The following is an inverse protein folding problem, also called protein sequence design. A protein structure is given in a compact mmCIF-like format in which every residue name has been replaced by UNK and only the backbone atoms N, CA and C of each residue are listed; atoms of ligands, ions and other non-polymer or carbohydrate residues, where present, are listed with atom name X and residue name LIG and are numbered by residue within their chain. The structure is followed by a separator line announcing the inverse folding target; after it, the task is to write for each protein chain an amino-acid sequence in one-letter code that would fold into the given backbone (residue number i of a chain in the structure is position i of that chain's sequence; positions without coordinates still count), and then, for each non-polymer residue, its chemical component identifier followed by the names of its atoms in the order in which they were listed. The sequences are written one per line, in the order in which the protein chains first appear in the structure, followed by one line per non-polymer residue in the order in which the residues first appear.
data_IF_038458760240
#
_entry.id   IF_038458760240
#
_cell.length_a   1.000
_cell.length_b   1.000
_cell.length_c   1.000
_cell.angle_alpha   90.00
_cell.angle_beta   90.00
_cell.angle_gamma   90.00
#
_symmetry.space_group_name_H-M   'P 1'
#
loop_
_entity.id
_entity.type
_entity.pdbx_description
1 polymer ?
#
# COMPACT_ATOMS: atom_id res chain seq x y z
N UNK A 1 -19.52 29.70 8.43
CA UNK A 1 -20.28 28.08 8.53
C UNK A 1 -18.92 27.53 7.21
N UNK A 2 -18.62 27.98 6.35
CA UNK A 2 -17.60 27.10 5.62
C UNK A 2 -16.26 26.19 6.11
N UNK A 3 -15.69 27.13 7.56
CA UNK A 3 -14.67 25.93 7.98
C UNK A 3 -14.96 24.53 8.58
N UNK A 4 -15.85 24.65 9.38
CA UNK A 4 -16.40 23.02 9.72
C UNK A 4 -16.92 22.28 8.43
N UNK A 5 -16.95 22.34 7.33
CA UNK A 5 -17.36 21.81 6.30
C UNK A 5 -16.27 21.04 5.79
N UNK A 6 -15.17 22.06 5.56
CA UNK A 6 -13.64 21.82 4.91
C UNK A 6 -13.02 20.90 5.84
N UNK A 7 -13.09 20.86 7.05
CA UNK A 7 -12.08 20.22 7.92
C UNK A 7 -12.82 18.99 7.96
N UNK A 8 -14.16 19.10 8.20
CA UNK A 8 -14.71 17.22 7.88
C UNK A 8 -14.73 16.64 6.63
N UNK A 9 -14.38 17.50 5.45
CA UNK A 9 -14.02 16.86 4.02
C UNK A 9 -13.08 16.31 4.07
N UNK A 10 -12.09 17.19 5.07
CA UNK A 10 -10.59 16.68 4.85
C UNK A 10 -10.23 15.18 5.62
N UNK A 11 -11.33 15.07 6.76
CA UNK A 11 -10.82 14.15 7.60
C UNK A 11 -11.69 12.70 6.54
N UNK A 12 -12.33 13.14 5.96
CA UNK A 12 -12.96 12.23 5.16
C UNK A 12 -11.86 11.49 3.92
N UNK A 13 -11.35 12.57 3.79
CA UNK A 13 -10.32 12.77 2.21
C UNK A 13 -9.04 11.66 2.92
N UNK A 14 -8.44 11.70 4.39
CA UNK A 14 -7.59 10.84 4.90
C UNK A 14 -8.16 9.45 5.10
N UNK A 15 -9.39 9.64 5.53
CA UNK A 15 -10.17 8.51 6.12
C UNK A 15 -10.36 6.98 4.42
N UNK A 16 -10.38 7.80 3.46
CA UNK A 16 -10.77 7.30 2.10
C UNK A 16 -9.79 6.54 1.56
N UNK A 17 -8.51 7.36 1.71
CA UNK A 17 -7.55 7.24 1.06
C UNK A 17 -6.24 5.98 1.79
N UNK A 18 -6.82 6.06 3.24
CA UNK A 18 -6.49 4.68 4.08
C UNK A 18 -7.35 3.39 3.44
N UNK A 19 -8.73 3.41 3.70
CA UNK A 19 -9.29 2.75 3.45
C UNK A 19 -9.34 1.94 1.97
N UNK A 20 -8.99 2.72 0.61
CA UNK A 20 -8.58 2.46 -0.64
C UNK A 20 -7.17 1.63 -0.29
N UNK A 21 -6.24 1.92 0.04
CA UNK A 21 -4.53 1.24 0.41
C UNK A 21 -4.73 0.41 0.98
N UNK A 22 -5.47 0.00 2.07
CA UNK A 22 -5.67 -1.36 3.02
C UNK A 22 -6.71 -2.36 2.01
N UNK A 23 -7.80 -1.89 1.20
CA UNK A 23 -8.29 -2.55 0.07
C UNK A 23 -7.46 -3.46 -0.70
N UNK A 24 -6.50 -2.59 -1.61
CA UNK A 24 -5.35 -2.57 -2.74
C UNK A 24 -4.72 -3.71 -2.06
N UNK A 25 -3.97 -3.22 -1.08
CA UNK A 25 -2.75 -3.64 -0.54
C UNK A 25 -2.99 -5.07 0.52
N UNK A 26 -4.30 -5.20 0.84
CA UNK A 26 -4.41 -6.26 1.44
C UNK A 26 -5.25 -7.73 0.48
N UNK A 27 -6.01 -6.71 -0.09
CA UNK A 27 -6.18 -7.58 -1.53
C UNK A 27 -5.27 -8.04 -2.49
N UNK A 28 -4.38 -7.97 -2.44
CA UNK A 28 -2.72 -8.13 -3.50
C UNK A 28 -2.21 -9.00 -2.43
N UNK A 29 -1.97 -9.02 -0.71
CA UNK A 29 -1.47 -9.62 -0.04
C UNK A 29 -2.00 -10.87 -0.10
N UNK A 30 -3.39 -11.13 -0.35
CA UNK A 30 -4.43 -12.20 -0.43
C UNK A 30 -4.43 -13.10 -1.42
N UNK A 31 -3.96 -12.64 -2.45
CA UNK A 31 -3.46 -12.79 -4.14
C UNK A 31 -2.66 -13.73 -3.97
N UNK A 32 -0.93 -13.19 -3.18
CA UNK A 32 -0.05 -13.48 -3.20
C UNK A 32 0.28 -14.90 -2.32
N UNK A 33 -0.61 -14.39 -1.41
CA UNK A 33 -0.90 -15.47 -0.10
C UNK A 33 -1.14 -16.94 -0.59
N UNK A 34 -2.28 -16.35 -1.45
CA UNK A 34 -3.50 -17.91 -2.08
C UNK A 34 -3.35 -18.38 -2.61
N UNK A 35 -2.52 -17.37 -3.56
CA UNK A 35 -2.36 -18.05 -4.85
C UNK A 35 -0.73 -18.14 -5.61
N UNK A 36 0.42 -18.22 -4.53
CA UNK A 36 1.66 -18.08 -4.45
C UNK A 36 2.19 -18.57 -6.00
N UNK A 37 2.20 -20.02 -6.03
CA UNK A 37 2.26 -20.86 -7.12
C UNK A 37 1.86 -19.89 -8.22
N UNK A 38 0.98 -20.01 -9.27
CA UNK A 38 0.69 -19.25 -10.47
C UNK A 38 1.11 -18.26 -10.57
N UNK A 39 1.00 -17.06 -9.33
CA UNK A 39 1.45 -15.80 -9.03
C UNK A 39 2.95 -15.70 -9.57
N UNK A 40 3.85 -16.91 -8.91
CA UNK A 40 5.37 -17.15 -9.31
C UNK A 40 5.63 -17.04 -10.63
N UNK A 41 4.75 -18.35 -11.32
CA UNK A 41 5.16 -18.56 -12.36
C UNK A 41 4.96 -17.71 -13.22
N UNK A 42 4.03 -16.43 -12.96
CA UNK A 42 3.44 -15.33 -14.07
C UNK A 42 4.53 -13.69 -13.80
N UNK A 43 4.80 -13.69 -12.68
CA UNK A 43 5.97 -12.67 -11.89
C UNK A 43 7.19 -13.01 -11.98
N UNK A 44 7.57 -14.34 -11.38
CA UNK A 44 9.22 -14.95 -11.37
C UNK A 44 9.66 -15.02 -10.13
N UNK A 45 9.52 -13.85 -9.31
CA UNK A 45 9.80 -14.69 -7.96
C UNK A 45 9.36 -15.61 -7.19
N UNK A 46 9.91 -16.69 -6.34
CA UNK A 46 10.22 -17.60 -5.68
C UNK A 46 8.51 -17.62 -4.87
N UNK A 47 7.60 -18.64 -5.29
CA UNK A 47 6.30 -18.96 -4.48
C UNK A 47 6.50 -18.75 -2.95
N UNK A 48 7.85 -19.33 -2.00
CA UNK A 48 7.76 -19.04 -0.82
C UNK A 48 8.26 -17.49 -0.29
N UNK A 49 8.95 -16.85 -1.09
CA UNK A 49 8.98 -15.33 -0.99
C UNK A 49 7.59 -14.73 -1.59
N UNK A 50 6.81 -14.45 -2.11
CA UNK A 50 4.86 -14.08 -2.39
C UNK A 50 4.65 -14.45 -1.49
N UNK A 51 4.37 -16.27 -0.85
CA UNK A 51 3.77 -16.23 0.74
C UNK A 51 3.75 -14.94 1.33
N UNK A 52 5.49 -15.02 1.86
CA UNK A 52 6.17 -13.80 2.77
C UNK A 52 5.31 -12.46 2.63
N UNK A 53 5.48 -12.01 1.31
CA UNK A 53 5.59 -10.81 0.62
C UNK A 53 3.78 -10.88 1.18
N UNK A 54 2.82 -11.73 0.43
CA UNK A 54 1.39 -12.11 0.83
C UNK A 54 0.89 -11.70 2.30
N UNK A 55 1.71 -12.30 2.93
CA UNK A 55 1.36 -12.47 4.25
C UNK A 55 1.74 -10.82 5.23
N UNK A 56 2.58 -10.61 4.68
CA UNK A 56 3.17 -9.26 5.39
C UNK A 56 2.29 -7.77 4.80
N UNK A 57 1.43 -8.14 3.66
CA UNK A 57 1.03 -7.06 2.77
C UNK A 57 -1.04 -7.14 3.67
N UNK A 58 -1.49 -8.39 3.64
CA UNK A 58 -2.51 -8.67 4.16
C UNK A 58 -2.41 -7.98 5.63
N UNK A 59 -1.08 -8.36 6.28
CA UNK A 59 -1.15 -7.98 7.94
C UNK A 59 -1.29 -6.32 8.26
N UNK A 60 -0.40 -5.90 7.06
CA UNK A 60 -0.47 -4.49 6.96
C UNK A 60 -1.42 -3.82 6.21
N UNK A 61 -2.28 -4.08 5.45
CA UNK A 61 -3.58 -4.02 5.16
C UNK A 61 -4.25 -3.88 5.91
N UNK A 62 -4.62 -5.09 6.97
CA UNK A 62 -5.52 -5.00 8.30
C UNK A 62 -5.28 -4.26 8.92
N UNK A 63 -3.82 -3.71 9.28
CA UNK A 63 -3.61 -2.64 10.61
C UNK A 63 -4.35 -1.10 9.99
N UNK A 64 -3.83 -1.04 8.78
CA UNK A 64 -4.31 -0.05 7.98
C UNK A 64 -5.51 0.80 7.96
N UNK A 65 -6.37 -0.61 8.06
CA UNK A 65 -7.52 -0.75 7.58
C UNK A 65 -8.33 -0.55 9.23
N UNK A 66 -7.55 -1.12 9.89
CA UNK A 66 -8.01 -0.58 11.42
C UNK A 66 -8.27 0.71 12.01
N UNK A 67 -6.87 1.38 11.43
CA UNK A 67 -6.49 2.60 11.50
C UNK A 67 -7.51 3.67 11.21
N UNK A 68 -7.84 3.24 9.93
CA UNK A 68 -8.81 4.39 9.02
C UNK A 68 -10.44 4.75 10.18
N UNK A 69 -10.39 3.07 10.85
CA UNK A 69 -11.91 3.32 11.48
C UNK A 69 -12.29 4.17 12.76
N UNK A 70 -10.98 4.47 13.41
CA UNK A 70 -10.29 5.21 14.45
C UNK A 70 -11.16 6.61 14.18
N UNK A 71 -11.64 6.99 15.56
CA UNK A 71 -12.02 8.51 15.67
C UNK A 71 -11.52 9.60 17.02
N UNK A 72 -10.41 10.47 16.95
CA UNK A 72 -9.86 11.01 15.89
C UNK A 72 -8.89 9.94 15.19
N UNK A 73 -8.68 9.84 13.86
CA UNK A 73 -7.19 9.27 13.66
C UNK A 73 -5.61 9.93 13.81
N UNK A 74 -5.03 8.94 14.52
CA UNK A 74 -3.51 9.33 14.82
C UNK A 74 -2.79 10.05 13.93
N UNK A 75 -2.42 11.31 13.90
CA UNK A 75 -1.26 11.93 12.59
C UNK A 75 -0.31 10.65 13.03
N UNK A 76 0.26 10.35 13.85
CA UNK A 76 1.54 9.76 14.20
C UNK A 76 1.23 8.50 13.38
N UNK A 77 0.31 7.67 13.34
CA UNK A 77 -0.09 6.81 12.70
C UNK A 77 -0.43 6.32 11.11
N UNK A 78 -0.81 7.67 10.92
CA UNK A 78 -1.11 8.03 9.63
C UNK A 78 0.09 8.57 8.66
N UNK A 79 1.42 8.76 9.59
CA UNK A 79 2.92 8.91 9.07
C UNK A 79 3.33 8.32 9.21
N UNK A 80 3.41 7.05 9.66
CA UNK A 80 4.23 5.42 9.88
C UNK A 80 3.75 5.08 8.07
N UNK A 81 2.04 4.85 8.34
CA UNK A 81 1.41 4.47 7.05
C UNK A 81 2.35 4.81 5.45
N UNK A 82 2.10 6.45 5.16
CA UNK A 82 2.82 7.04 4.52
C UNK A 82 4.47 6.67 4.41
N UNK A 83 5.32 6.70 5.71
CA UNK A 83 6.35 6.84 5.18
C UNK A 83 7.12 4.85 5.19
N UNK A 84 5.79 3.96 5.39
CA UNK A 84 5.96 2.58 5.16
C UNK A 84 5.45 2.20 4.06
N UNK A 85 4.52 3.35 3.04
CA UNK A 85 3.70 3.13 1.51
C UNK A 85 5.17 4.01 0.73
N UNK A 86 6.30 4.90 0.99
CA UNK A 86 7.47 5.20 0.04
C UNK A 86 8.77 4.47 -0.13
N UNK A 87 9.27 3.93 1.67
CA UNK A 87 9.59 2.58 1.56
C UNK A 87 9.26 1.45 0.91
N UNK A 88 7.88 1.01 0.73
CA UNK A 88 7.75 -0.34 -0.15
C UNK A 88 7.61 0.34 -2.06
N UNK A 89 7.39 1.76 -1.89
CA UNK A 89 7.27 1.69 -3.23
C UNK A 89 8.63 2.13 -3.80
N UNK A 90 9.72 2.79 -3.17
CA UNK A 90 11.19 2.74 -3.67
C UNK A 90 11.74 1.54 -3.57
N UNK A 91 11.47 -0.08 -2.68
CA UNK A 91 11.96 -0.67 -2.58
C UNK A 91 12.02 -1.73 -3.68
N UNK A 92 10.74 -1.57 -4.35
CA UNK A 92 9.47 -2.06 -5.13
C UNK A 92 10.31 -1.93 -6.43
N UNK A 93 10.95 -0.54 -7.46
CA UNK A 93 11.19 -0.06 -8.15
C UNK A 93 12.93 -0.44 -7.77
N UNK A 94 13.52 0.01 -6.57
CA UNK A 94 14.92 -0.86 -6.63
C UNK A 94 15.20 -1.94 -6.92
N UNK A 95 14.31 -2.98 -6.40
CA UNK A 95 14.41 -4.83 -6.36
C UNK A 95 14.30 -4.52 -8.01
N UNK A 96 13.85 -4.05 -8.86
CA UNK A 96 13.41 -4.11 -10.40
C UNK A 96 14.71 -3.66 -11.19
N UNK A 97 15.30 -2.79 -10.99
CA UNK A 97 16.21 -1.87 -11.03
C UNK A 97 17.83 -2.77 -10.64
N UNK A 98 18.07 -3.30 -9.74
CA UNK A 98 19.24 -3.44 -9.54
C UNK A 98 19.24 -5.55 -9.76
N UNK A 99 17.96 -5.47 -10.31
CA UNK A 99 18.04 -7.39 -10.96
C UNK A 99 17.50 -8.13 -9.69
N UNK A 100 17.17 -7.69 -8.34
CA UNK A 100 17.78 -8.16 -6.81
C UNK A 100 16.87 -9.50 -7.21
N UNK A 101 15.55 -9.34 -7.87
CA UNK A 101 14.69 -10.68 -7.87
C UNK A 101 14.11 -11.42 -8.79
N UNK A 102 14.23 -12.46 -9.29
CA UNK A 102 14.65 -13.08 -10.83
C UNK A 102 12.73 -12.35 -11.51
N UNK A 103 12.36 -11.80 -11.55
CA UNK A 103 11.41 -10.75 -12.28
C UNK A 103 11.08 -11.60 -13.90
N UNK A 104 9.92 -11.65 -14.13
CA UNK A 104 9.57 -11.93 -15.59
C UNK A 104 9.47 -10.39 -16.02
N UNK A 105 9.51 -10.17 -17.60
CA UNK A 105 8.68 -9.08 -17.88
C UNK A 105 7.76 -8.24 -17.34
N UNK A 106 6.57 -9.17 -17.46
CA UNK A 106 5.18 -8.64 -16.61
C UNK A 106 5.48 -8.84 -15.11
N UNK A 107 6.23 -9.60 -14.48
CA UNK A 107 6.33 -9.03 -13.12
C UNK A 107 7.44 -7.55 -12.72
N UNK A 108 8.34 -7.34 -13.34
CA UNK A 108 8.97 -6.13 -13.41
C UNK A 108 7.78 -4.84 -13.54
N UNK A 109 6.99 -5.23 -15.15
CA UNK A 109 5.75 -3.88 -15.30
C UNK A 109 5.13 -4.07 -13.57
N UNK A 110 4.30 -5.42 -13.50
CA UNK A 110 3.29 -5.44 -12.02
C UNK A 110 4.45 -4.76 -11.33
N UNK A 111 5.21 -4.82 -10.61
CA UNK A 111 5.87 -4.20 -9.42
C UNK A 111 6.05 -3.25 -9.14
N UNK A 112 6.45 -2.43 -10.46
CA UNK A 112 6.58 -0.86 -10.85
C UNK A 112 5.30 -0.26 -10.65
N UNK A 113 4.33 -1.03 -11.53
CA UNK A 113 3.23 -0.38 -11.73
C UNK A 113 2.31 -0.32 -9.93
N UNK A 114 2.53 -1.27 -9.05
CA UNK A 114 2.63 -1.30 -7.71
C UNK A 114 3.07 -0.51 -6.59
N UNK A 115 4.38 -0.08 -6.92
CA UNK A 115 5.28 0.90 -6.44
C UNK A 115 4.21 2.25 -6.98
N UNK A 116 4.25 2.18 -8.15
CA UNK A 116 3.40 4.16 -8.22
C UNK A 116 1.95 4.34 -7.61
N UNK A 117 1.00 3.21 -7.85
CA UNK A 117 0.30 2.76 -7.18
C UNK A 117 0.38 3.33 -5.52
N UNK A 118 0.57 2.85 -4.81
CA UNK A 118 1.18 2.55 -3.27
C UNK A 118 2.14 4.17 -3.03
N UNK A 119 2.80 4.68 -3.84
CA UNK A 119 3.10 6.08 -3.86
C UNK A 119 2.11 6.76 -4.22
N UNK A 120 0.82 6.88 -5.13
CA UNK A 120 -0.19 7.47 -5.00
C UNK A 120 -1.01 7.77 -3.82
N UNK A 121 -1.22 6.26 -3.31
CA UNK A 121 -2.06 6.64 -2.04
C UNK A 121 -1.14 7.50 -1.06
N UNK A 122 0.52 6.74 -0.78
CA UNK A 122 0.79 7.93 0.34
C UNK A 122 0.65 9.62 -0.53
N UNK A 123 0.93 9.74 -1.12
CA UNK A 123 0.75 11.52 -1.67
C UNK A 123 -0.99 11.59 -1.46
N UNK A 124 -2.06 11.04 -1.49
CA UNK A 124 -3.16 11.20 -1.07
C UNK A 124 -3.23 11.04 0.35
N UNK A 125 -2.85 10.74 1.28
CA UNK A 125 -2.71 10.14 2.62
C UNK A 125 -1.58 11.75 3.10
N UNK A 126 -0.77 11.78 2.54
CA UNK A 126 0.54 13.68 2.96
C UNK A 126 -1.04 14.71 2.48
N UNK A 127 -1.72 15.08 1.30
CA UNK A 127 -2.59 15.92 1.30
C UNK A 127 -3.57 15.61 2.39
N UNK A 128 -4.56 14.58 2.70
CA UNK A 128 -5.38 14.51 3.42
C UNK A 128 -4.95 15.16 5.10
N UNK A 129 -3.82 14.41 5.11
CA UNK A 129 -2.97 14.63 6.77
C UNK A 129 -2.78 16.35 6.73
N UNK A 130 -2.12 16.75 6.10
CA UNK A 130 -1.91 18.02 5.94
C UNK A 130 -3.45 19.23 6.08
N UNK A 131 -4.48 18.87 5.74
CA UNK A 131 -5.69 19.64 5.49
C UNK A 131 -7.07 18.97 6.91
N UNK A 132 -6.17 17.84 7.39
CA UNK A 132 -7.08 17.47 8.41
C UNK A 132 -6.60 17.93 10.04
#
# INVERSE_FOLDING_TARGET
MSAATATTDHTKLLRWALMADAVVTGGNGLVYLVFAAPVSDLLGPEAGLLRGIGAFLLVYGLAVGLLSTRRPISPAAAKAVIALNLVWSLGSVAAVVAGALSFTTIGAVWAVAQAVVVAGFAAIQVAGLRMS
#
